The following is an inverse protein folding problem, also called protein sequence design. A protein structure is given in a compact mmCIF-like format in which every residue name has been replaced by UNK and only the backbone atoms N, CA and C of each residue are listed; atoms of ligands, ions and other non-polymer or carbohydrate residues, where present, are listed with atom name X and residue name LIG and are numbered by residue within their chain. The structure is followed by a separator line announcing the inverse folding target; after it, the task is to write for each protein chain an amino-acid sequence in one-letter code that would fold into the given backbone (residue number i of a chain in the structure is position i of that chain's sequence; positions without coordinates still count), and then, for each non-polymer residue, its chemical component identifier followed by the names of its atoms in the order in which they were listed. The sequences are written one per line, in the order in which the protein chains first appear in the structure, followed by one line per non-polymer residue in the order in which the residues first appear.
data_IF_858655953395
#
_entry.id   IF_858655953395
#
_cell.length_a   1.000
_cell.length_b   1.000
_cell.length_c   1.000
_cell.angle_alpha   90.00
_cell.angle_beta   90.00
_cell.angle_gamma   90.00
#
_symmetry.space_group_name_H-M   'P 1'
#
loop_
_entity.id
_entity.type
_entity.pdbx_description
1 polymer ?
#
# COMPACT_ATOMS: atom_id res chain seq x y z
N UNK A 1 -21.73 -32.74 -8.48
CA UNK A 1 -21.24 -32.41 -7.19
C UNK A 1 -20.14 -34.30 -6.61
N UNK A 2 -19.12 -33.44 -6.51
CA UNK A 2 -18.20 -34.87 -6.40
C UNK A 2 -18.01 -35.62 -5.18
N UNK A 3 -18.07 -36.38 -5.10
CA UNK A 3 -18.44 -37.63 -3.80
C UNK A 3 -17.22 -37.32 -2.91
N UNK A 4 -16.11 -36.86 -2.79
CA UNK A 4 -15.05 -35.73 -1.82
C UNK A 4 -15.63 -35.39 -1.19
N UNK A 5 -16.69 -34.46 -1.85
CA UNK A 5 -17.19 -32.90 -0.95
C UNK A 5 -18.49 -33.94 0.18
N UNK A 6 -18.79 -34.66 -0.35
CA UNK A 6 -20.00 -35.17 0.93
C UNK A 6 -19.17 -36.16 1.77
N UNK A 7 -18.05 -36.89 0.95
CA UNK A 7 -17.03 -37.27 2.28
C UNK A 7 -16.18 -36.66 3.60
N UNK A 8 -16.22 -35.70 2.68
CA UNK A 8 -15.72 -34.10 3.60
C UNK A 8 -16.38 -34.15 4.69
N UNK A 9 -17.35 -34.01 4.26
CA UNK A 9 -19.06 -32.78 4.98
C UNK A 9 -19.38 -34.07 6.10
N UNK A 10 -19.10 -35.25 5.64
CA UNK A 10 -19.81 -36.16 6.96
C UNK A 10 -18.75 -36.69 7.71
N UNK A 11 -16.99 -36.64 7.34
CA UNK A 11 -16.14 -36.84 8.33
C UNK A 11 -16.01 -35.60 9.22
N UNK A 12 -16.24 -34.31 8.82
CA UNK A 12 -16.42 -32.67 9.59
C UNK A 12 -17.50 -33.14 10.98
N UNK A 13 -18.98 -33.89 10.25
CA UNK A 13 -20.05 -33.91 10.99
C UNK A 13 -19.74 -35.31 12.17
N UNK A 14 -19.17 -35.78 11.81
CA UNK A 14 -18.56 -37.10 12.86
C UNK A 14 -17.64 -36.38 14.12
N UNK A 15 -16.56 -35.67 13.67
CA UNK A 15 -15.40 -35.09 14.34
C UNK A 15 -15.89 -34.24 15.43
N UNK A 16 -17.00 -33.36 15.02
CA UNK A 16 -17.81 -32.59 15.53
C UNK A 16 -18.69 -33.06 16.78
N UNK A 17 -19.03 -34.05 17.03
CA UNK A 17 -19.71 -34.98 17.67
C UNK A 17 -18.55 -35.14 18.76
N UNK A 18 -17.82 -35.88 18.25
CA UNK A 18 -16.35 -36.50 19.15
C UNK A 18 -15.84 -35.01 19.94
N UNK A 19 -15.60 -34.36 19.45
CA UNK A 19 -14.93 -33.21 20.28
C UNK A 19 -15.55 -32.85 21.47
N UNK A 20 -17.10 -31.84 20.77
CA UNK A 20 -18.34 -31.87 21.65
C UNK A 20 -18.40 -32.46 22.96
N UNK A 21 -17.99 -34.24 23.02
CA UNK A 21 -18.29 -34.84 23.83
C UNK A 21 -17.10 -34.53 24.67
N UNK A 22 -16.06 -34.34 24.32
CA UNK A 22 -14.59 -34.14 24.89
C UNK A 22 -14.81 -32.96 25.37
N UNK A 23 -15.14 -31.91 24.67
CA UNK A 23 -15.18 -30.07 25.90
C UNK A 23 -16.57 -30.63 26.31
N UNK A 24 -17.74 -31.33 26.60
CA UNK A 24 -18.42 -31.54 27.87
C UNK A 24 -17.73 -31.78 28.92
N UNK A 25 -16.71 -32.86 28.54
CA UNK A 25 -16.06 -33.44 29.93
C UNK A 25 -14.61 -32.86 30.55
N UNK A 26 -13.92 -32.18 29.21
CA UNK A 26 -12.93 -31.31 29.74
C UNK A 26 -13.17 -29.50 29.41
N UNK A 27 -13.31 -29.15 30.81
CA UNK A 27 -13.86 -27.68 30.60
C UNK A 27 -12.87 -26.70 29.85
N UNK A 28 -11.52 -27.57 30.23
CA UNK A 28 -10.25 -26.48 29.74
C UNK A 28 -10.59 -26.34 27.87
N UNK A 29 -11.20 -27.34 27.34
CA UNK A 29 -11.21 -27.02 25.49
C UNK A 29 -12.75 -25.66 25.10
N UNK A 30 -11.75 -24.80 25.15
CA UNK A 30 -12.97 -23.35 24.78
C UNK A 30 -13.76 -23.97 23.39
N UNK A 31 -14.92 -24.32 23.37
CA UNK A 31 -15.74 -24.63 22.25
C UNK A 31 -15.59 -23.60 20.83
N UNK A 32 -15.00 -22.43 21.08
CA UNK A 32 -14.49 -22.05 19.62
C UNK A 32 -13.21 -22.10 19.22
N UNK A 33 -12.44 -22.98 20.05
CA UNK A 33 -11.24 -23.64 19.34
C UNK A 33 -11.14 -25.09 18.32
N UNK A 34 -12.33 -25.76 19.59
CA UNK A 34 -12.85 -26.96 18.63
C UNK A 34 -13.01 -26.96 16.72
N UNK A 35 -14.03 -26.13 16.89
CA UNK A 35 -14.20 -25.89 15.04
C UNK A 35 -12.85 -25.92 14.38
N UNK A 36 -11.63 -24.77 14.78
CA UNK A 36 -10.72 -24.60 13.97
C UNK A 36 -10.01 -26.10 13.75
N UNK A 37 -9.30 -26.85 15.08
CA UNK A 37 -9.22 -27.63 15.02
C UNK A 37 -9.63 -28.91 14.63
N UNK A 38 -11.13 -28.83 14.53
CA UNK A 38 -11.73 -30.23 13.31
C UNK A 38 -11.74 -29.25 11.98
N UNK A 39 -11.84 -28.13 11.34
CA UNK A 39 -11.02 -27.93 10.28
C UNK A 39 -9.76 -28.36 9.73
N UNK A 40 -8.93 -28.42 10.70
CA UNK A 40 -7.58 -28.46 10.26
C UNK A 40 -6.98 -29.62 10.23
N UNK A 41 -7.65 -30.54 11.03
CA UNK A 41 -7.57 -31.88 11.05
C UNK A 41 -8.26 -32.76 10.19
N UNK A 42 -9.37 -32.14 9.67
CA UNK A 42 -10.64 -32.75 8.52
C UNK A 42 -9.94 -32.49 7.09
N UNK A 43 -9.12 -30.98 6.98
CA UNK A 43 -8.77 -30.34 5.87
C UNK A 43 -7.61 -30.73 5.70
N UNK A 44 -6.90 -31.33 6.56
CA UNK A 44 -5.37 -31.33 6.41
C UNK A 44 -3.92 -30.68 6.74
N UNK A 45 -3.39 -30.38 7.31
CA UNK A 45 -1.71 -29.28 6.98
C UNK A 45 -1.79 -29.33 5.59
N UNK A 46 -1.93 -30.21 5.05
CA UNK A 46 -1.38 -30.34 4.00
C UNK A 46 -1.70 -29.75 2.66
N UNK A 47 -3.00 -28.97 2.43
CA UNK A 47 -3.61 -28.36 1.77
C UNK A 47 -3.40 -26.96 2.09
N UNK A 48 -2.88 -26.02 3.52
CA UNK A 48 -2.13 -24.83 3.49
C UNK A 48 -0.68 -24.87 3.71
N UNK A 49 0.00 -24.98 2.77
CA UNK A 49 1.55 -24.28 2.59
C UNK A 49 2.55 -25.80 2.69
N UNK A 50 2.58 -26.44 2.27
CA UNK A 50 4.41 -27.01 2.39
C UNK A 50 5.10 -26.28 2.22
N UNK A 51 5.19 -25.56 3.12
CA UNK A 51 6.69 -24.65 3.21
C UNK A 51 7.69 -25.86 4.10
N UNK A 52 8.53 -26.24 2.93
CA UNK A 52 9.57 -27.48 3.59
C UNK A 52 10.16 -26.60 4.42
N UNK A 53 10.43 -26.39 5.45
CA UNK A 53 11.68 -25.72 6.16
C UNK A 53 12.08 -26.95 6.27
N UNK A 54 13.39 -26.95 5.35
CA UNK A 54 14.43 -27.97 5.08
C UNK A 54 14.74 -27.22 6.49
N UNK A 55 14.62 -27.45 7.64
CA UNK A 55 15.87 -27.48 9.44
C UNK A 55 15.76 -29.03 10.17
N UNK A 56 16.73 -29.71 9.77
CA UNK A 56 16.33 -31.03 11.12
C UNK A 56 16.23 -30.51 12.20
N UNK A 57 14.95 -30.82 12.75
CA UNK A 57 14.75 -30.63 14.47
C UNK A 57 13.56 -30.16 14.99
N UNK A 58 12.79 -30.03 14.10
CA UNK A 58 11.22 -29.67 14.00
C UNK A 58 10.26 -31.04 14.49
N UNK A 59 10.20 -31.25 15.63
CA UNK A 59 9.44 -32.48 15.52
C UNK A 59 7.88 -31.27 15.68
N UNK A 60 6.39 -32.02 14.94
CA UNK A 60 5.04 -30.86 14.46
C UNK A 60 4.60 -30.48 15.98
N UNK A 61 4.85 -30.82 17.23
CA UNK A 61 4.63 -30.74 18.13
C UNK A 61 4.75 -28.65 18.96
N UNK A 62 5.89 -28.99 18.50
CA UNK A 62 6.41 -27.59 18.30
C UNK A 62 5.39 -26.78 17.65
N UNK A 63 4.53 -26.46 16.61
CA UNK A 63 3.67 -25.91 15.70
C UNK A 63 2.55 -25.40 16.93
N UNK A 64 1.75 -25.90 17.72
CA UNK A 64 1.38 -25.56 18.65
C UNK A 64 1.17 -24.96 20.15
N UNK A 65 2.84 -24.62 20.00
CA UNK A 65 3.28 -24.31 21.53
C UNK A 65 3.19 -22.21 21.13
N UNK A 66 3.98 -21.98 20.29
CA UNK A 66 4.26 -20.51 20.31
C UNK A 66 4.31 -19.86 18.99
N UNK A 67 3.16 -19.83 18.24
CA UNK A 67 2.04 -19.27 17.36
C UNK A 67 1.23 -17.59 17.61
N UNK A 68 0.90 -17.17 18.69
CA UNK A 68 0.37 -16.45 18.76
C UNK A 68 0.99 -15.02 20.06
N UNK A 69 2.15 -15.47 19.82
CA UNK A 69 2.74 -14.12 20.59
C UNK A 69 3.78 -13.96 19.00
N UNK A 70 4.55 -14.28 18.41
CA UNK A 70 5.04 -13.61 16.97
C UNK A 70 4.13 -13.05 16.08
N UNK A 71 3.11 -12.92 16.18
CA UNK A 71 2.18 -12.34 15.41
C UNK A 71 1.11 -11.01 16.22
N UNK A 72 1.26 -10.82 17.35
CA UNK A 72 1.21 -9.49 17.47
C UNK A 72 2.75 -8.68 17.67
N UNK A 73 2.85 -7.68 16.59
CA UNK A 73 3.86 -6.20 16.96
C UNK A 73 3.11 -5.79 17.58
N UNK A 74 4.12 -5.56 19.14
CA UNK A 74 3.74 -5.06 19.93
C UNK A 74 2.75 -3.85 19.84
N UNK A 75 1.97 -3.33 20.61
CA UNK A 75 0.69 -2.05 20.02
C UNK A 75 2.19 -0.82 19.75
N UNK A 76 2.95 -1.00 20.13
CA UNK A 76 4.02 0.37 19.80
C UNK A 76 4.99 0.46 18.42
N UNK A 77 5.28 -1.07 18.01
CA UNK A 77 5.66 -1.03 16.75
C UNK A 77 4.62 -1.03 15.62
N UNK A 78 3.73 -1.00 15.69
CA UNK A 78 2.61 -0.86 14.77
C UNK A 78 2.55 0.87 14.67
N UNK A 79 2.24 1.36 15.93
CA UNK A 79 2.28 2.74 15.97
C UNK A 79 3.69 3.22 15.47
N UNK A 80 4.67 2.59 15.78
CA UNK A 80 6.01 3.23 15.04
C UNK A 80 5.70 3.37 13.69
N UNK A 81 5.54 2.61 12.66
CA UNK A 81 5.28 1.90 11.44
C UNK A 81 4.38 2.83 10.40
N UNK A 82 3.05 2.94 11.86
CA UNK A 82 1.93 4.02 10.72
C UNK A 82 2.91 5.50 11.13
N UNK A 83 3.27 5.73 12.39
CA UNK A 83 4.26 7.26 12.10
C UNK A 83 5.04 7.21 11.00
N UNK A 84 5.54 6.63 10.93
CA UNK A 84 7.09 6.46 10.04
C UNK A 84 6.52 6.30 8.38
N UNK A 85 5.36 5.78 8.38
CA UNK A 85 4.58 5.84 6.87
C UNK A 85 3.43 7.46 6.62
N UNK A 86 3.01 7.92 7.84
CA UNK A 86 2.52 8.82 8.01
C UNK A 86 3.87 10.40 7.62
N UNK A 87 5.06 9.90 7.97
CA UNK A 87 6.23 11.14 7.84
C UNK A 87 6.99 10.87 6.76
N UNK A 88 6.67 9.71 5.63
CA UNK A 88 7.10 9.53 4.31
C UNK A 88 5.75 10.05 3.43
N UNK A 89 4.73 9.81 3.50
CA UNK A 89 3.32 10.72 3.08
C UNK A 89 3.70 12.16 2.49
N UNK A 90 4.19 12.76 4.16
CA UNK A 90 4.45 13.87 4.09
C UNK A 90 5.36 14.23 3.28
N UNK A 91 6.50 13.65 3.21
CA UNK A 91 8.09 13.72 2.63
C UNK A 91 7.25 13.83 1.21
N UNK A 92 6.57 13.29 0.59
CA UNK A 92 6.13 12.64 -0.51
C UNK A 92 5.15 13.66 -1.46
N UNK A 93 4.34 14.34 -0.28
CA UNK A 93 3.57 15.38 -0.20
C UNK A 93 4.36 16.70 -0.29
N UNK A 94 5.09 16.99 0.13
CA UNK A 94 5.87 17.86 0.09
C UNK A 94 6.70 18.43 -0.97
N UNK A 95 7.24 17.47 -1.44
CA UNK A 95 8.36 16.96 -2.58
C UNK A 95 7.25 17.23 -4.21
N UNK A 96 6.27 16.71 -3.99
CA UNK A 96 4.91 17.31 -4.93
C UNK A 96 4.65 18.15 -5.30
N UNK A 97 4.04 19.33 -3.88
CA UNK A 97 3.55 20.56 -4.07
C UNK A 97 4.84 21.31 -4.59
N UNK A 98 6.41 21.01 -4.41
CA UNK A 98 7.40 21.67 -4.44
C UNK A 98 7.79 21.92 -6.03
N UNK A 99 7.35 20.49 -6.62
CA UNK A 99 7.73 20.40 -8.02
C UNK A 99 6.34 21.06 -8.80
N UNK A 100 5.23 21.43 -8.27
CA UNK A 100 3.98 22.10 -8.95
C UNK A 100 4.41 23.46 -8.74
N UNK A 101 4.60 23.89 -8.14
CA UNK A 101 4.83 25.52 -7.40
C UNK A 101 6.47 25.88 -8.50
N UNK A 102 7.56 24.84 -8.74
CA UNK A 102 8.38 25.32 -9.91
C UNK A 102 8.13 24.97 -10.81
N UNK A 103 7.28 24.28 -11.46
CA UNK A 103 6.35 24.18 -12.55
C UNK A 103 5.69 25.77 -13.16
N UNK A 104 4.79 25.81 -12.09
CA UNK A 104 4.40 27.46 -12.29
C UNK A 104 5.25 28.49 -12.06
N UNK A 105 6.23 28.74 -11.40
CA UNK A 105 7.42 29.61 -11.54
C UNK A 105 7.77 29.34 -12.94
N UNK A 106 8.27 28.80 -13.58
CA UNK A 106 8.87 28.46 -14.93
C UNK A 106 7.50 28.55 -15.92
N UNK A 107 6.40 28.68 -16.06
CA UNK A 107 5.18 29.14 -16.75
C UNK A 107 5.43 30.73 -16.70
N UNK A 108 5.21 31.35 -15.49
CA UNK A 108 5.24 32.46 -15.35
C UNK A 108 6.03 33.14 -15.86
N UNK A 109 7.59 33.02 -15.97
CA UNK A 109 8.60 33.49 -16.28
C UNK A 109 8.51 33.10 -17.64
N UNK A 110 8.14 31.97 -18.27
CA UNK A 110 8.02 31.93 -19.71
C UNK A 110 7.31 33.09 -20.38
N UNK A 111 6.48 33.44 -19.66
CA UNK A 111 5.03 34.26 -19.87
C UNK A 111 5.44 35.75 -19.85
N UNK A 112 6.40 36.28 -18.76
CA UNK A 112 7.08 37.60 -18.65
C UNK A 112 8.29 37.88 -19.76
N UNK A 113 8.80 36.65 -20.21
CA UNK A 113 9.86 37.22 -21.24
C UNK A 113 9.03 37.08 -22.88
N UNK A 114 7.93 36.42 -22.95
CA UNK A 114 7.31 36.76 -23.96
C UNK A 114 6.45 38.37 -24.14
N UNK A 115 6.18 38.38 -23.15
CA UNK A 115 5.63 39.79 -22.75
C UNK A 115 6.78 40.73 -22.91
N UNK A 116 7.68 40.60 -22.47
CA UNK A 116 8.77 41.45 -22.73
C UNK A 116 9.58 41.52 -23.87
N UNK A 117 9.47 39.89 -24.88
CA UNK A 117 10.06 40.73 -26.45
C UNK A 117 8.85 41.01 -26.88
N UNK A 118 7.85 41.00 -26.57
CA UNK A 118 6.97 41.87 -28.03
C UNK A 118 6.99 43.18 -27.25
N UNK A 119 7.27 43.71 -26.28
CA UNK A 119 7.60 45.26 -25.91
C UNK A 119 8.75 45.53 -26.46
N UNK A 120 9.85 45.00 -26.40
CA UNK A 120 11.00 45.14 -27.10
C UNK A 120 10.77 44.98 -28.57
N UNK A 121 10.27 44.18 -28.98
CA UNK A 121 9.74 44.72 -30.65
C UNK A 121 8.84 45.62 -30.84
N UNK A 122 7.76 45.73 -30.57
CA UNK A 122 6.66 47.28 -30.74
C UNK A 122 7.49 48.81 -30.06
N UNK A 123 8.75 48.70 -29.22
CA UNK A 123 9.39 49.63 -29.23
C UNK A 123 10.59 49.58 -30.19
N UNK A 124 11.06 48.68 -30.84
CA UNK A 124 11.71 49.06 -32.09
C UNK A 124 10.94 49.45 -33.56
N UNK A 125 10.11 48.40 -33.66
CA UNK A 125 9.25 49.24 -34.71
C UNK A 125 8.93 50.66 -34.38
N UNK A 126 8.37 51.27 -32.96
CA UNK A 126 7.98 52.32 -32.97
C UNK A 126 9.56 53.65 -33.24
N UNK A 127 10.14 52.77 -32.85
CA UNK A 127 11.76 53.66 -33.10
C UNK A 127 11.87 53.91 -35.16
N UNK A 128 12.00 52.95 -35.65
CA UNK A 128 12.22 53.09 -36.60
C UNK A 128 10.87 53.43 -37.89
N UNK A 129 10.00 54.08 -37.41
CA UNK A 129 8.62 54.44 -37.65
C UNK A 129 9.76 56.13 -37.53
N UNK A 130 9.98 56.01 -36.24
CA UNK A 130 10.59 57.96 -36.22
C UNK A 130 11.67 58.15 -36.70
N UNK A 131 12.36 57.11 -37.43
CA UNK A 131 13.16 57.56 -38.07
C UNK A 131 12.87 57.46 -39.49
N UNK A 132 11.82 57.32 -40.00
CA UNK A 132 10.95 56.68 -41.16
C UNK A 132 10.45 58.35 -41.47
N UNK A 133 9.45 58.78 -40.80
CA UNK A 133 8.94 60.26 -40.50
C UNK A 133 9.92 61.34 -40.16
N UNK A 134 10.95 61.19 -39.79
CA UNK A 134 12.14 61.91 -39.39
C UNK A 134 13.26 62.32 -40.77
N UNK A 135 12.94 61.77 -41.70
CA UNK A 135 13.77 61.49 -42.94
C UNK A 135 13.18 62.02 -44.13
N UNK A 136 11.83 61.77 -43.85
CA UNK A 136 10.99 62.39 -44.45
C UNK A 136 10.38 64.02 -44.68
N UNK A 137 11.05 64.03 -43.60
CA UNK A 137 10.76 65.56 -43.42
C UNK A 137 11.93 66.43 -43.60
N UNK A 138 13.14 65.67 -43.58
CA UNK A 138 14.76 66.31 -43.38
C UNK A 138 14.76 66.00 -45.25
N UNK A 139 13.58 65.69 -46.15
CA UNK A 139 13.90 65.44 -47.75
C UNK A 139 13.33 66.81 -47.89
N UNK A 140 11.65 67.77 -47.71
CA UNK A 140 11.49 68.43 -47.82
C UNK A 140 11.97 69.78 -47.64
#
# INVERSE_FOLDING_TARGET
MTSEAEEIMEKLKEKKAEYEVIASTDSSVNLKNIDNRIITEVSGPERYGQVRFQRPGITLTQYFGSGSQQYMPSGSQAQAEVQRLMDQIAQMQASTVEQITEVQRKYEELQQQLRAEAAATAREAAAAAWEEEAAAMAAE
#
